data_IF_934078294453
#
_entry.id   IF_934078294453
#
_cell.length_a   1.000
_cell.length_b   1.000
_cell.length_c   1.000
_cell.angle_alpha   90.00
_cell.angle_beta   90.00
_cell.angle_gamma   90.00
#
_symmetry.space_group_name_H-M   'P 1'
#
loop_
_entity.id
_entity.type
_entity.pdbx_description
1 polymer ?
#
# COMPACT_ATOMS: atom_id res chain seq x y z
N UNK A 1 22.06 -6.59 -26.26
CA UNK A 1 22.41 -6.49 -24.83
C UNK A 1 21.38 -7.89 -24.63
N UNK A 2 22.33 -8.57 -23.23
CA UNK A 2 21.70 -9.92 -22.88
C UNK A 2 20.11 -9.59 -22.33
N UNK A 3 19.32 -10.73 -21.90
CA UNK A 3 18.45 -10.50 -20.54
C UNK A 3 19.15 -10.74 -19.29
N UNK A 4 19.03 -10.47 -18.54
CA UNK A 4 19.32 -10.42 -17.45
C UNK A 4 19.08 -12.36 -17.01
N UNK A 5 20.01 -13.01 -16.43
CA UNK A 5 20.23 -14.72 -16.29
C UNK A 5 18.71 -14.51 -15.42
N UNK A 6 17.28 -14.88 -15.76
CA UNK A 6 16.34 -15.51 -15.12
C UNK A 6 16.84 -16.59 -14.22
N UNK A 7 16.98 -16.83 -13.00
CA UNK A 7 17.55 -18.27 -12.56
C UNK A 7 16.15 -18.72 -12.76
N UNK A 8 16.12 -19.53 -13.74
CA UNK A 8 15.19 -20.20 -14.22
C UNK A 8 14.62 -21.69 -13.61
N UNK A 9 15.00 -21.49 -11.88
CA UNK A 9 14.61 -22.71 -11.18
C UNK A 9 14.11 -22.52 -10.16
N UNK A 10 13.37 -21.64 -10.19
CA UNK A 10 11.69 -21.09 -9.46
C UNK A 10 10.98 -21.52 -9.79
N UNK A 11 9.64 -22.78 -9.32
CA UNK A 11 8.49 -23.01 -9.98
C UNK A 11 7.73 -22.29 -10.31
N UNK A 12 7.53 -21.43 -9.28
CA UNK A 12 6.16 -20.04 -9.19
C UNK A 12 7.17 -18.94 -9.95
N UNK A 13 6.53 -18.04 -11.05
CA UNK A 13 6.90 -16.46 -10.55
C UNK A 13 5.94 -15.74 -9.72
N UNK A 14 4.96 -15.98 -9.52
CA UNK A 14 4.00 -15.71 -8.68
C UNK A 14 3.25 -16.67 -7.22
N UNK A 15 3.18 -16.26 -6.03
CA UNK A 15 2.42 -17.14 -5.28
C UNK A 15 1.28 -16.33 -5.01
N UNK A 16 0.10 -16.04 -5.13
CA UNK A 16 -0.92 -15.62 -3.84
C UNK A 16 -1.13 -16.17 -2.55
N UNK A 17 -0.55 -15.77 -1.56
CA UNK A 17 -0.90 -16.06 -0.34
C UNK A 17 -1.86 -15.32 0.80
N UNK A 18 -2.83 -16.24 1.21
CA UNK A 18 -3.77 -15.44 1.57
C UNK A 18 -5.26 -15.64 0.72
N UNK A 19 -5.23 -16.37 -0.92
CA UNK A 19 -6.21 -16.41 -1.67
C UNK A 19 -7.85 -16.59 -1.32
N UNK A 20 -8.04 -17.49 -0.50
CA UNK A 20 -9.07 -17.70 -0.29
C UNK A 20 -9.90 -16.23 0.48
N UNK A 21 -9.26 -15.21 1.01
CA UNK A 21 -9.47 -14.37 1.76
C UNK A 21 -10.48 -13.17 0.47
N UNK A 22 -10.85 -12.37 1.36
CA UNK A 22 -11.68 -10.94 0.80
C UNK A 22 -10.79 -10.47 -0.29
N UNK A 23 -9.52 -9.75 -0.13
CA UNK A 23 -8.76 -9.20 -1.13
C UNK A 23 -7.88 -10.05 -2.31
N UNK A 24 -7.74 -11.65 -1.49
CA UNK A 24 -6.71 -12.81 -1.84
C UNK A 24 -7.98 -13.42 -3.11
N UNK A 25 -9.34 -13.65 -3.26
CA UNK A 25 -10.32 -14.05 -4.26
C UNK A 25 -10.30 -12.71 -5.52
N UNK A 26 -10.21 -11.82 -5.52
CA UNK A 26 -10.23 -10.36 -6.10
C UNK A 26 -8.85 -10.45 -6.85
N UNK A 27 -8.10 -10.68 -6.17
CA UNK A 27 -6.76 -10.92 -6.91
C UNK A 27 -6.69 -12.23 -8.15
N UNK A 28 -6.81 -13.25 -7.24
CA UNK A 28 -7.08 -14.53 -7.96
C UNK A 28 -8.05 -14.28 -8.83
N UNK A 29 -9.14 -13.50 -9.42
CA UNK A 29 -9.95 -13.25 -10.13
C UNK A 29 -9.13 -12.24 -11.35
N UNK A 30 -8.82 -11.23 -10.75
CA UNK A 30 -7.52 -10.24 -12.11
C UNK A 30 -6.62 -11.42 -12.19
N UNK A 31 -6.09 -12.10 -11.89
CA UNK A 31 -5.01 -12.45 -12.61
C UNK A 31 -5.85 -14.00 -13.62
N UNK A 32 -6.52 -14.62 -13.55
CA UNK A 32 -7.37 -15.32 -14.27
C UNK A 32 -7.92 -14.67 -15.56
N UNK A 33 -8.52 -13.04 -15.21
CA UNK A 33 -8.82 -12.57 -16.11
C UNK A 33 -8.02 -11.98 -17.23
N UNK A 34 -6.43 -11.57 -16.07
CA UNK A 34 -5.62 -11.07 -17.62
C UNK A 34 -4.35 -11.37 -17.64
N UNK A 35 -4.41 -12.41 -16.95
CA UNK A 35 -2.69 -13.14 -17.03
C UNK A 35 -3.02 -14.98 -17.20
N UNK A 36 -3.79 -15.65 -17.48
CA UNK A 36 -3.67 -16.93 -17.92
C UNK A 36 -2.79 -17.55 -17.35
N UNK A 37 -3.21 -18.64 -16.60
CA UNK A 37 -1.86 -19.73 -16.04
C UNK A 37 -0.87 -20.43 -17.21
N UNK A 38 0.57 -20.17 -17.11
CA UNK A 38 1.00 -20.93 -17.71
C UNK A 38 2.15 -20.53 -19.55
N UNK A 39 1.20 -18.73 -20.32
CA UNK A 39 1.91 -18.11 -20.51
C UNK A 39 1.30 -16.53 -20.47
N UNK A 40 1.83 -15.48 -19.95
CA UNK A 40 3.10 -15.36 -20.00
C UNK A 40 3.90 -15.50 -18.62
N UNK A 41 3.16 -16.02 -17.70
CA UNK A 41 3.36 -15.85 -15.90
C UNK A 41 2.86 -17.42 -15.36
N UNK A 42 3.79 -18.27 -14.81
CA UNK A 42 2.95 -19.43 -13.84
C UNK A 42 3.16 -18.93 -12.46
N UNK A 43 1.74 -18.68 -11.91
CA UNK A 43 1.22 -18.38 -10.97
C UNK A 43 0.57 -19.62 -9.92
N UNK A 44 0.79 -19.08 -8.48
CA UNK A 44 -0.35 -20.40 -7.69
C UNK A 44 -0.98 -19.60 -6.27
N UNK A 45 -2.06 -20.61 -6.17
CA UNK A 45 -3.10 -20.05 -4.79
C UNK A 45 -1.87 -20.79 -3.22
N UNK A 46 -2.07 -20.23 -2.45
CA UNK A 46 -1.24 -20.68 -1.24
C UNK A 46 -2.74 -20.45 0.22
N UNK A 47 -2.77 -21.42 0.91
CA UNK A 47 -3.70 -21.07 2.31
C UNK A 47 -3.61 -21.79 3.26
N UNK A 48 -4.20 -21.58 4.41
CA UNK A 48 -4.36 -22.89 5.19
C UNK A 48 -5.46 -23.76 4.72
N UNK A 49 -6.52 -23.63 4.19
CA UNK A 49 -7.52 -24.61 3.55
C UNK A 49 -7.62 -24.37 2.45
N UNK A 50 -7.95 -25.93 1.86
CA UNK A 50 -7.63 -26.61 0.10
C UNK A 50 -9.04 -26.67 -0.47
N UNK A 51 -9.72 -26.97 0.33
CA UNK A 51 -11.67 -26.45 -0.34
C UNK A 51 -11.96 -25.71 -0.38
N UNK A 52 -11.04 -24.36 0.27
CA UNK A 52 -11.56 -22.62 0.12
C UNK A 52 -10.78 -22.32 -1.13
N UNK A 53 -9.62 -22.80 -1.51
CA UNK A 53 -8.78 -22.65 -2.59
C UNK A 53 -9.32 -23.25 -3.94
N UNK A 54 -9.94 -24.29 -3.89
CA UNK A 54 -10.09 -25.38 -4.88
C UNK A 54 -11.70 -24.61 -5.02
N UNK A 55 -12.43 -24.14 -4.34
CA UNK A 55 -13.80 -23.54 -4.93
C UNK A 55 -13.29 -21.95 -5.54
N UNK A 56 -12.35 -21.28 -5.08
CA UNK A 56 -11.96 -19.66 -5.52
C UNK A 56 -11.27 -20.12 -6.83
N UNK A 57 -10.36 -21.64 -7.23
CA UNK A 57 -9.95 -21.62 -8.23
C UNK A 57 -11.25 -21.75 -9.33
N UNK A 58 -12.23 -22.53 -9.10
CA UNK A 58 -13.64 -22.99 -9.76
C UNK A 58 -14.10 -22.10 -10.11
N UNK A 59 -14.23 -20.79 -9.04
CA UNK A 59 -15.41 -19.69 -9.25
C UNK A 59 -14.54 -18.99 -10.54
N UNK A 60 -12.85 -18.77 -10.65
CA UNK A 60 -12.14 -17.58 -12.06
C UNK A 60 -11.80 -18.20 -12.80
N UNK A 61 -10.95 -19.38 -12.43
CA UNK A 61 -10.08 -20.25 -13.55
C UNK A 61 -11.64 -21.24 -14.25
N UNK A 62 -11.83 -20.48 -15.01
CA UNK A 62 -12.91 -21.57 -15.83
C UNK A 62 -12.43 -21.67 -17.40
N UNK A 63 -11.03 -21.29 -18.11
CA UNK A 63 -10.78 -21.11 -19.18
C UNK A 63 -8.70 -21.90 -18.95
N UNK A 64 -8.20 -22.49 -19.60
CA UNK A 64 -6.96 -22.94 -19.49
C UNK A 64 -6.43 -23.65 -18.21
N UNK A 65 -5.46 -24.01 -17.97
CA UNK A 65 -4.46 -24.69 -17.06
C UNK A 65 -5.16 -23.75 -15.39
N UNK A 66 -5.24 -24.67 -14.65
CA UNK A 66 -5.49 -24.27 -13.12
C UNK A 66 -4.05 -24.38 -13.12
N UNK A 67 -4.31 -22.88 -11.66
CA UNK A 67 -3.05 -22.70 -11.21
C UNK A 67 -2.99 -24.19 -9.67
N UNK A 68 -1.51 -23.59 -9.33
CA UNK A 68 -1.25 -24.85 -8.68
C UNK A 68 -1.94 -24.79 -6.89
N UNK A 69 -2.24 -25.65 -6.28
CA UNK A 69 -2.94 -25.33 -4.59
C UNK A 69 -1.74 -25.80 -4.08
N UNK A 70 -1.40 -24.56 -3.21
CA UNK A 70 -0.06 -24.89 -2.06
C UNK A 70 -0.93 -24.51 -0.83
N UNK A 71 -0.58 -25.43 0.20
CA UNK A 71 -1.55 -25.48 1.88
C UNK A 71 0.15 -25.05 2.29
N UNK A 72 -0.69 -23.83 3.08
CA UNK A 72 0.64 -23.39 4.12
C UNK A 72 -0.16 -22.36 5.05
N UNK A 73 0.02 -22.30 6.06
CA UNK A 73 -0.93 -21.81 7.35
C UNK A 73 0.28 -20.75 7.66
N UNK A 74 0.27 -18.98 8.00
CA UNK A 74 0.92 -18.51 8.35
C UNK A 74 1.89 -18.68 9.90
N UNK A 75 1.29 -19.35 10.46
CA UNK A 75 1.89 -20.28 11.82
C UNK A 75 3.06 -21.40 11.69
N UNK A 76 2.92 -22.16 10.14
CA UNK A 76 3.49 -22.74 9.94
C UNK A 76 4.87 -22.45 9.32
N UNK A 77 6.23 -22.23 9.91
CA UNK A 77 7.36 -21.72 9.12
C UNK A 77 8.35 -22.56 8.41
N UNK A 78 8.14 -24.04 8.28
CA UNK A 78 8.71 -24.81 7.41
C UNK A 78 7.69 -24.91 6.14
N UNK A 79 6.25 -24.74 6.14
CA UNK A 79 5.82 -24.40 4.86
C UNK A 79 5.90 -23.13 4.36
N UNK A 80 6.11 -22.19 4.95
CA UNK A 80 6.49 -20.70 4.43
C UNK A 80 7.56 -20.57 3.54
N UNK A 81 8.46 -21.27 4.01
CA UNK A 81 10.33 -21.69 3.50
C UNK A 81 9.96 -22.36 2.58
N UNK A 82 9.26 -23.68 2.33
CA UNK A 82 9.31 -24.17 1.41
C UNK A 82 8.16 -23.58 0.65
N UNK A 83 7.46 -22.89 0.63
CA UNK A 83 6.81 -21.78 -0.48
C UNK A 83 7.88 -21.01 -1.16
N UNK A 84 8.38 -20.16 -0.26
CA UNK A 84 9.51 -19.01 -0.62
C UNK A 84 10.40 -19.48 -1.52
N UNK A 85 10.78 -20.64 -1.19
CA UNK A 85 12.17 -21.61 -1.93
C UNK A 85 11.99 -21.97 -3.34
N UNK A 86 10.44 -22.07 -3.89
CA UNK A 86 9.94 -22.82 -4.61
C UNK A 86 9.28 -21.15 -6.09
N UNK A 87 8.97 -20.12 -5.11
CA UNK A 87 8.37 -18.75 -5.40
C UNK A 87 9.15 -17.95 -5.92
N UNK A 88 9.39 -16.85 -6.97
CA UNK A 88 9.87 -15.40 -7.22
C UNK A 88 9.84 -14.46 -6.02
N UNK A 89 8.51 -14.30 -6.51
CA UNK A 89 7.84 -13.32 -5.54
C UNK A 89 6.49 -13.68 -5.06
N UNK A 90 6.04 -13.77 -3.61
CA UNK A 90 5.16 -13.40 -3.33
C UNK A 90 4.38 -12.49 -2.65
N UNK A 91 2.96 -12.66 -3.27
CA UNK A 91 1.94 -11.34 -2.98
C UNK A 91 1.28 -11.97 -1.80
N UNK A 92 1.42 -11.04 -0.75
CA UNK A 92 -0.13 -11.94 0.45
C UNK A 92 -0.29 -10.52 0.71
N UNK A 93 -1.97 -11.35 0.86
CA UNK A 93 -3.12 -10.62 1.62
C UNK A 93 -3.86 -11.28 2.75
N UNK A 94 -2.37 -11.63 3.90
CA UNK A 94 -2.92 -11.96 4.95
C UNK A 94 -2.42 -10.82 6.25
N UNK A 95 -3.91 -10.07 6.41
CA UNK A 95 -4.01 -9.16 7.26
C UNK A 95 -4.28 -9.88 8.58
N UNK A 96 -4.46 -9.31 9.81
CA UNK A 96 -3.33 -8.18 10.67
C UNK A 96 -1.96 -8.92 10.17
N UNK A 97 -1.34 -7.56 9.69
CA UNK A 97 -0.12 -8.45 9.07
C UNK A 97 0.76 -8.59 10.85
N UNK A 98 0.50 -7.72 11.55
CA UNK A 98 1.36 -7.57 12.72
C UNK A 98 0.98 -9.04 13.42
N UNK A 99 0.13 -9.90 13.44
CA UNK A 99 -0.09 -11.12 13.55
C UNK A 99 0.62 -12.34 12.83
N UNK A 100 0.16 -12.62 11.50
CA UNK A 100 0.54 -13.34 10.62
C UNK A 100 1.08 -13.40 9.77
N UNK A 101 1.85 -11.93 9.39
CA UNK A 101 3.08 -11.48 8.62
C UNK A 101 4.29 -12.17 8.47
N UNK A 102 4.73 -12.17 9.41
CA UNK A 102 6.13 -11.90 10.15
C UNK A 102 7.00 -13.21 9.48
N UNK A 103 6.46 -14.30 9.51
CA UNK A 103 6.89 -15.30 9.56
C UNK A 103 7.10 -15.68 8.20
N UNK A 104 6.29 -14.68 6.96
CA UNK A 104 6.72 -15.06 5.94
C UNK A 104 7.41 -13.89 5.40
N UNK A 105 7.49 -12.60 5.72
CA UNK A 105 8.78 -11.56 5.57
C UNK A 105 10.21 -12.37 5.83
N UNK A 106 10.18 -12.93 6.82
CA UNK A 106 11.65 -14.02 7.39
C UNK A 106 11.69 -14.89 5.82
N UNK A 107 11.18 -15.72 5.92
CA UNK A 107 11.02 -16.87 4.96
C UNK A 107 11.59 -15.96 3.60
N UNK A 108 10.91 -14.74 3.20
CA UNK A 108 10.92 -14.70 1.73
C UNK A 108 12.33 -13.64 1.80
N UNK A 109 12.64 -12.99 2.79
CA UNK A 109 13.83 -12.41 3.02
C UNK A 109 15.29 -13.07 3.60
N UNK A 110 14.79 -14.44 4.13
CA UNK A 110 16.01 -15.64 3.80
C UNK A 110 16.45 -16.08 2.75
N UNK A 111 15.52 -16.34 2.04
CA UNK A 111 15.29 -16.98 0.64
C UNK A 111 15.72 -16.50 -0.43
N UNK A 112 15.86 -15.31 -0.59
CA UNK A 112 15.63 -14.44 -1.55
C UNK A 112 14.95 -14.23 -2.44
N UNK A 113 13.77 -14.39 -2.03
CA UNK A 113 12.40 -14.08 -2.73
C UNK A 113 11.66 -12.98 -2.31
N UNK A 114 11.15 -12.48 -3.42
CA UNK A 114 10.59 -11.00 -3.51
C UNK A 114 9.22 -11.29 -2.75
N UNK A 115 8.68 -10.24 -2.54
CA UNK A 115 7.37 -10.30 -1.65
C UNK A 115 6.52 -8.86 -1.94
N UNK A 116 5.35 -8.60 -1.67
CA UNK A 116 4.33 -7.76 -1.40
C UNK A 116 3.51 -7.56 -1.03
N UNK A 117 2.84 -6.74 0.20
CA UNK A 117 1.43 -6.96 1.08
C UNK A 117 1.04 -5.29 0.59
N UNK A 118 0.11 -5.77 1.61
CA UNK A 118 -1.00 -4.32 1.45
C UNK A 118 -1.05 -3.95 3.43
N UNK A 119 0.00 -3.77 3.61
CA UNK A 119 0.69 -3.32 5.14
C UNK A 119 -0.11 -1.89 5.67
N UNK A 120 -0.64 -1.67 6.33
CA UNK A 120 -0.95 -0.18 6.93
C UNK A 120 -0.83 -0.36 8.13
N UNK A 121 0.27 -0.64 8.75
CA UNK A 121 0.55 -1.43 10.31
C UNK A 121 2.14 -0.33 10.33
N UNK A 122 2.49 0.91 10.31
CA UNK A 122 3.69 1.23 10.52
C UNK A 122 5.00 0.93 11.43
N UNK A 123 4.25 0.34 12.85
CA UNK A 123 5.43 0.01 13.25
C UNK A 123 4.82 -1.73 13.03
N UNK A 124 4.51 -2.22 12.81
CA UNK A 124 4.93 -3.44 12.09
C UNK A 124 5.41 -3.80 11.11
N UNK A 125 5.57 -2.56 9.95
CA UNK A 125 6.54 -2.05 8.72
C UNK A 125 8.14 -2.29 9.39
N UNK A 126 8.44 -1.14 10.33
CA UNK A 126 9.41 -0.79 11.05
C UNK A 126 9.87 -2.21 11.65
N UNK A 127 9.53 -2.95 12.44
CA UNK A 127 9.82 -4.51 13.11
C UNK A 127 10.16 -5.44 12.01
N UNK A 128 9.52 -5.37 10.69
CA UNK A 128 10.06 -5.95 9.85
C UNK A 128 11.21 -5.67 8.76
N UNK A 129 11.81 -4.47 8.92
CA UNK A 129 12.49 -3.30 8.11
C UNK A 129 13.98 -4.18 9.32
N UNK A 130 13.89 -3.60 10.52
CA UNK A 130 14.53 -3.67 11.57
C UNK A 130 15.09 -5.22 11.54
N UNK A 131 14.77 -6.16 11.26
CA UNK A 131 14.56 -7.43 11.75
C UNK A 131 15.12 -8.00 10.62
N UNK A 132 14.98 -7.85 9.06
CA UNK A 132 15.43 -8.61 7.90
C UNK A 132 15.79 -7.67 6.94
N UNK A 133 16.24 -6.31 7.15
CA UNK A 133 16.91 -5.50 6.18
C UNK A 133 18.41 -6.17 5.36
N UNK A 134 18.92 -6.83 6.79
CA UNK A 134 20.47 -7.39 6.31
C UNK A 134 20.01 -9.09 5.62
N UNK A 135 19.05 -9.67 6.37
CA UNK A 135 19.05 -10.94 5.07
C UNK A 135 18.44 -10.67 3.92
N UNK A 136 17.08 -9.41 3.86
CA UNK A 136 16.88 -9.63 2.07
C UNK A 136 18.15 -8.80 1.61
N UNK A 137 18.74 -7.87 2.14
CA UNK A 137 19.84 -7.12 1.22
C UNK A 137 20.87 -8.35 1.07
N UNK A 138 21.37 -9.30 1.59
CA UNK A 138 22.54 -10.58 1.51
C UNK A 138 21.77 -11.62 0.30
N UNK A 139 20.30 -11.92 0.64
CA UNK A 139 19.77 -12.87 -0.07
C UNK A 139 19.30 -12.40 -1.49
N UNK A 140 19.34 -10.76 -1.93
CA UNK A 140 18.78 -10.15 -3.05
C UNK A 140 17.19 -10.31 -2.82
N UNK A 141 16.48 -10.55 -2.06
CA UNK A 141 15.23 -10.70 -1.77
C UNK A 141 15.04 -8.90 -1.57
N UNK A 142 13.42 -9.03 -2.72
CA UNK A 142 12.42 -7.20 -2.43
C UNK A 142 11.98 -7.31 -1.60
N UNK A 143 11.91 -6.65 -0.57
CA UNK A 143 10.85 -6.52 0.57
C UNK A 143 9.77 -5.35 0.09
N UNK A 144 8.45 -5.27 -0.50
CA UNK A 144 7.82 -4.23 -0.22
C UNK A 144 6.69 -4.18 0.72
N UNK A 145 6.74 -3.15 0.80
CA UNK A 145 5.05 -2.86 1.83
C UNK A 145 4.00 -2.11 1.23
N UNK A 146 3.14 -1.90 1.47
CA UNK A 146 2.33 -1.11 1.30
C UNK A 146 1.69 -1.24 -0.35
N UNK A 147 1.83 -1.64 -1.00
CA UNK A 147 1.29 -2.40 -2.48
C UNK A 147 -0.26 -1.60 -2.52
N UNK A 148 -0.86 -1.11 -2.36
CA UNK A 148 -2.06 -0.74 -2.37
C UNK A 148 -2.55 0.69 -2.17
N UNK A 149 -4.31 0.58 -2.35
CA UNK A 149 -4.34 2.16 -2.73
C UNK A 149 -3.93 2.85 -1.17
N UNK A 150 -3.74 2.30 0.05
CA UNK A 150 -3.07 2.55 1.13
C UNK A 150 -1.77 3.39 0.55
N UNK A 151 -0.79 3.15 -0.11
CA UNK A 151 -0.04 3.84 -0.35
C UNK A 151 0.88 4.67 -2.13
N UNK A 152 0.28 3.15 -2.53
CA UNK A 152 1.20 3.15 -4.06
C UNK A 152 0.68 5.08 -4.60
N UNK A 153 -0.68 5.21 -4.57
CA UNK A 153 -1.43 6.85 -5.33
C UNK A 153 -0.34 7.94 -4.98
N UNK A 154 -0.15 8.01 -3.48
CA UNK A 154 0.42 8.91 -2.71
C UNK A 154 2.08 8.82 -3.68
N UNK A 155 2.64 7.26 -3.06
CA UNK A 155 3.96 7.48 -3.31
C UNK A 155 4.24 7.49 -5.33
N UNK A 156 3.79 6.90 -5.83
CA UNK A 156 4.13 6.93 -7.42
C UNK A 156 3.47 8.63 -7.90
N UNK A 157 2.54 8.46 -6.85
CA UNK A 157 2.32 10.34 -7.60
C UNK A 157 3.20 11.24 -7.18
N UNK A 158 3.44 11.28 -5.68
CA UNK A 158 4.89 12.19 -5.61
C UNK A 158 6.12 11.43 -6.56
N UNK A 159 6.52 10.57 -6.60
CA UNK A 159 7.71 10.06 -7.43
C UNK A 159 7.69 11.17 -8.85
N UNK A 160 6.27 10.57 -9.01
CA UNK A 160 5.69 11.50 -10.56
C UNK A 160 5.62 12.60 -10.37
N UNK A 161 5.48 13.33 -9.59
CA UNK A 161 5.02 14.61 -9.42
C UNK A 161 6.81 15.36 -9.70
N UNK A 162 7.82 15.19 -8.71
CA UNK A 162 9.54 15.13 -8.53
C UNK A 162 9.52 14.73 -9.81
N UNK A 163 9.38 14.05 -10.61
CA UNK A 163 9.83 14.06 -12.19
C UNK A 163 9.62 14.74 -12.42
N UNK A 164 8.39 15.39 -12.94
CA UNK A 164 7.61 16.73 -13.98
C UNK A 164 8.63 17.98 -12.98
N UNK A 165 8.61 18.25 -11.88
CA UNK A 165 9.09 19.37 -11.34
C UNK A 165 10.99 19.24 -11.71
N UNK A 166 11.46 18.04 -12.19
CA UNK A 166 12.84 17.96 -11.90
C UNK A 166 13.18 18.46 -13.76
N UNK A 167 12.08 17.49 -14.73
CA UNK A 167 12.12 18.21 -16.47
C UNK A 167 11.73 19.65 -16.44
N UNK A 168 10.53 20.16 -15.65
CA UNK A 168 10.41 21.21 -16.06
C UNK A 168 11.69 22.37 -15.55
N UNK A 169 12.14 22.26 -14.36
CA UNK A 169 12.71 23.75 -13.95
C UNK A 169 14.09 23.28 -12.90
N UNK A 170 14.46 22.20 -13.43
CA UNK A 170 15.81 21.10 -12.83
C UNK A 170 16.10 21.24 -11.21
N UNK A 171 14.78 21.41 -10.60
CA UNK A 171 14.70 21.00 -9.00
C UNK A 171 13.79 20.47 -8.55
N UNK A 172 13.52 19.85 -7.54
CA UNK A 172 12.88 18.93 -6.77
C UNK A 172 11.51 20.36 -6.22
N UNK A 173 10.30 19.70 -6.05
CA UNK A 173 9.54 20.52 -5.23
C UNK A 173 9.56 20.10 -3.89
N UNK A 174 9.82 21.59 -2.91
CA UNK A 174 10.62 21.51 -1.61
C UNK A 174 8.95 21.22 -0.66
N UNK A 175 7.81 21.03 -0.92
CA UNK A 175 6.54 20.77 -0.28
C UNK A 175 5.92 20.02 -1.42
N UNK A 176 4.63 19.19 -0.63
CA UNK A 176 3.73 18.44 -1.73
C UNK A 176 2.69 18.25 -0.43
N UNK A 177 1.46 18.29 -1.17
CA UNK A 177 0.36 18.39 -0.36
C UNK A 177 -0.47 17.66 -1.46
N UNK A 178 -0.79 16.16 -0.68
CA UNK A 178 -1.96 15.37 -1.42
C UNK A 178 -3.71 15.68 -0.71
N UNK A 179 -4.24 15.99 -1.69
CA UNK A 179 -5.69 15.81 -1.23
C UNK A 179 -6.12 15.34 -2.46
N UNK A 180 -7.47 14.41 -1.20
CA UNK A 180 -8.44 13.53 -1.51
C UNK A 180 -9.41 14.75 -1.96
N UNK A 181 -9.58 14.52 -3.21
CA UNK A 181 -10.73 15.73 -3.89
C UNK A 181 -12.19 14.58 -4.09
N UNK A 182 -12.28 13.47 -4.55
CA UNK A 182 -13.29 13.07 -4.45
C UNK A 182 -12.62 11.32 -3.63
N UNK A 183 -13.65 10.48 -3.53
CA UNK A 183 -13.71 8.77 -3.04
C UNK A 183 -14.68 8.46 -3.19
N UNK A 184 -14.72 7.17 -3.90
CA UNK A 184 -16.08 6.52 -3.86
C UNK A 184 -15.57 5.01 -3.58
N UNK A 185 -15.63 4.20 -2.11
CA UNK A 185 -15.16 2.89 -1.83
C UNK A 185 -15.70 2.72 -0.51
N UNK A 186 -15.70 1.53 -0.16
CA UNK A 186 -15.85 1.06 1.36
C UNK A 186 -14.80 0.30 1.99
N UNK A 187 -14.52 -0.39 2.97
CA UNK A 187 -13.79 -0.94 4.26
C UNK A 187 -14.33 -2.34 4.13
N UNK A 188 -13.63 -3.41 4.22
CA UNK A 188 -13.33 -4.26 4.31
C UNK A 188 -13.75 -4.47 6.36
N UNK A 189 -14.33 -5.96 6.94
CA UNK A 189 -13.58 -6.22 8.05
C UNK A 189 -12.46 -6.31 8.43
N UNK A 190 -11.67 -7.19 7.40
CA UNK A 190 -9.84 -7.10 7.55
C UNK A 190 -9.62 -5.33 7.43
N UNK A 191 -9.75 -4.66 6.86
CA UNK A 191 -9.27 -3.53 7.07
C UNK A 191 -9.37 -2.74 8.24
N UNK A 192 -10.80 -2.87 9.17
CA UNK A 192 -11.15 -2.45 10.08
C UNK A 192 -10.65 -3.39 11.62
N UNK A 193 -10.26 -4.74 10.98
CA UNK A 193 -9.57 -5.52 12.26
C UNK A 193 -7.67 -5.18 12.24
N UNK A 194 -7.21 -4.90 11.52
CA UNK A 194 -6.21 -4.42 11.43
C UNK A 194 -5.59 -3.00 11.90
N UNK A 195 -6.75 -1.74 11.60
CA UNK A 195 -6.59 -0.26 12.44
C UNK A 195 -6.68 -0.77 13.45
N UNK A 196 -8.18 -1.29 14.40
CA UNK A 196 -8.26 -1.74 15.96
C UNK A 196 -7.13 -2.38 16.22
N UNK A 197 -6.22 -3.08 15.44
CA UNK A 197 -5.19 -4.25 16.33
C UNK A 197 -4.03 -3.00 16.13
N UNK A 198 -3.78 -1.65 15.53
CA UNK A 198 -2.28 -0.75 15.49
C UNK A 198 -3.13 0.12 17.15
N UNK A 199 -4.48 0.31 17.12
CA UNK A 199 -4.94 1.16 18.41
C UNK A 199 -5.02 0.25 19.66
N UNK A 200 -5.01 -0.93 19.81
CA UNK A 200 -4.73 -1.92 20.65
C UNK A 200 -3.32 -1.93 20.76
N UNK A 201 -2.49 -2.27 20.02
CA UNK A 201 -0.77 -2.37 20.31
C UNK A 201 -0.75 -1.52 21.20
N UNK A 202 -0.73 0.47 19.81
CA UNK A 202 -0.38 1.92 20.92
C UNK A 202 -0.64 1.90 22.36
N UNK A 203 -2.29 1.33 22.64
CA UNK A 203 -3.05 1.81 23.31
C UNK A 203 -1.74 0.97 24.84
N UNK A 204 -1.52 -0.16 24.84
CA UNK A 204 -0.35 -1.25 25.63
C UNK A 204 0.84 -1.25 25.80
N UNK A 205 1.22 -0.55 24.49
CA UNK A 205 2.84 -0.32 24.73
C UNK A 205 2.99 1.43 23.98
N UNK A 206 3.84 2.14 25.10
CA UNK A 206 4.48 3.00 24.86
C UNK A 206 5.23 3.70 23.83
N UNK A 207 5.89 2.22 23.93
CA UNK A 207 6.87 2.62 22.64
C UNK A 207 6.47 2.57 21.10
N UNK A 208 6.13 1.60 20.97
CA UNK A 208 4.68 1.70 19.95
C UNK A 208 4.31 2.32 19.65
N UNK A 209 3.32 3.20 20.65
CA UNK A 209 2.77 4.75 20.30
C UNK A 209 3.96 5.75 20.01
N UNK A 210 4.82 5.24 20.70
CA UNK A 210 6.26 6.49 19.89
C UNK A 210 6.56 6.40 18.43
N UNK A 211 6.44 5.28 17.80
CA UNK A 211 7.02 5.09 16.75
C UNK A 211 5.95 5.25 15.77
N UNK A 212 4.39 5.41 15.41
CA UNK A 212 3.27 5.82 15.40
C UNK A 212 3.26 7.59 14.92
N UNK A 213 3.49 7.82 16.44
CA UNK A 213 3.96 9.33 16.65
C UNK A 213 4.74 9.72 15.74
N UNK A 214 6.40 9.00 15.01
CA UNK A 214 7.11 9.37 14.73
C UNK A 214 6.80 9.91 13.02
N UNK A 215 6.43 11.04 12.50
CA UNK A 215 6.99 11.04 11.31
C UNK A 215 7.74 10.70 10.47
N UNK A 216 8.75 9.84 10.57
CA UNK A 216 9.87 9.58 9.79
C UNK A 216 9.98 7.97 10.29
N UNK A 217 9.48 7.18 11.01
CA UNK A 217 9.56 5.98 11.88
C UNK A 217 9.96 5.01 10.96
N UNK A 218 9.70 5.29 9.98
CA UNK A 218 9.61 4.05 8.73
C UNK A 218 11.22 4.35 8.08
N UNK A 219 11.92 5.68 8.25
CA UNK A 219 12.80 6.00 7.68
C UNK A 219 14.80 5.02 7.89
N UNK A 220 15.31 5.10 7.38
CA UNK A 220 16.45 4.14 7.79
C UNK A 220 17.51 5.05 9.17
N UNK A 221 18.06 3.98 9.74
CA UNK A 221 17.74 4.17 11.23
C UNK A 221 18.47 5.83 11.70
N UNK A 222 19.28 6.25 11.20
CA UNK A 222 20.15 7.32 11.18
C UNK A 222 19.80 8.15 10.22
N UNK A 223 18.17 8.59 9.36
CA UNK A 223 17.71 9.50 8.45
C UNK A 223 16.28 9.33 9.73
N UNK A 224 16.07 9.36 10.31
CA UNK A 224 14.50 9.70 11.18
C UNK A 224 14.26 10.96 11.94
N UNK A 225 15.02 11.56 10.91
CA UNK A 225 14.36 13.23 11.30
C UNK A 225 14.76 14.48 9.74
N UNK A 226 13.29 14.92 10.30
CA UNK A 226 13.52 16.05 8.88
C UNK A 226 13.11 16.90 9.38
N UNK A 227 11.75 18.14 8.53
CA UNK A 227 11.03 19.11 8.71
C UNK A 227 9.80 18.72 8.82
N UNK A 228 9.20 17.61 8.95
CA UNK A 228 7.71 17.56 9.27
C UNK A 228 7.66 17.03 10.66
N UNK A 229 6.22 17.84 10.77
CA UNK A 229 5.36 17.32 12.06
C UNK A 229 4.03 16.42 11.85
N UNK A 230 3.59 16.34 13.00
CA UNK A 230 2.56 15.62 13.14
C UNK A 230 1.43 15.67 11.67
N UNK A 231 1.18 14.79 11.46
CA UNK A 231 -0.25 14.17 10.45
C UNK A 231 -1.16 15.71 10.85
N UNK A 232 -2.56 15.86 9.93
CA UNK A 232 -3.37 17.12 10.54
C UNK A 232 -4.51 16.42 11.26
N UNK A 233 -4.66 17.19 12.26
CA UNK A 233 -5.52 16.44 13.07
C UNK A 233 -6.52 17.76 13.04
N UNK A 234 -6.59 18.74 12.67
CA UNK A 234 -7.64 20.13 12.71
C UNK A 234 -8.08 20.17 11.19
N UNK A 235 -9.07 21.09 11.25
CA UNK A 235 -9.44 21.96 9.91
C UNK A 235 -8.28 23.03 9.79
N UNK A 236 -7.86 22.80 8.33
CA UNK A 236 -6.76 23.83 7.75
C UNK A 236 -7.28 24.11 6.63
N UNK A 237 -6.96 25.45 6.29
CA UNK A 237 -6.95 25.79 4.87
C UNK A 237 -5.60 25.94 3.95
N UNK A 238 -6.05 25.13 2.84
CA UNK A 238 -4.67 24.80 1.77
C UNK A 238 -4.86 25.90 1.17
N UNK A 239 -4.06 26.88 1.03
CA UNK A 239 -3.81 28.02 -0.17
C UNK A 239 -3.48 27.90 -1.30
N UNK A 240 -2.62 26.56 -1.65
CA UNK A 240 -2.54 26.25 -3.24
C UNK A 240 -3.92 25.42 -3.90
N UNK A 241 -4.61 25.25 -2.59
CA UNK A 241 -5.84 24.44 -3.84
C UNK A 241 -6.97 25.33 -3.12
N UNK A 242 -6.90 26.18 -2.77
CA UNK A 242 -8.31 27.32 -2.09
C UNK A 242 -9.39 26.54 -1.27
N UNK A 243 -8.73 25.47 -1.00
CA UNK A 243 -9.78 25.12 -0.14
C UNK A 243 -9.59 24.20 1.52
N UNK A 244 -10.65 24.81 2.14
CA UNK A 244 -10.59 23.65 3.28
C UNK A 244 -10.71 21.97 3.30
N UNK A 245 -9.88 21.86 4.41
CA UNK A 245 -9.51 20.71 4.39
C UNK A 245 -9.31 19.92 5.64
N UNK A 246 -9.73 18.32 6.20
CA UNK A 246 -9.64 17.93 7.09
C UNK A 246 -8.86 16.56 6.83
N UNK A 247 -8.59 15.93 8.19
CA UNK A 247 -7.81 14.97 8.51
C UNK A 247 -8.18 14.03 7.32
N UNK A 248 -7.18 13.22 7.11
CA UNK A 248 -7.27 11.68 6.07
C UNK A 248 -6.37 10.61 6.80
N UNK A 249 -7.32 9.90 7.02
CA UNK A 249 -7.05 8.64 8.09
C UNK A 249 -5.70 7.81 7.24
N UNK A 250 -5.63 7.75 6.26
CA UNK A 250 -4.53 6.81 5.88
C UNK A 250 -3.21 7.92 5.41
N UNK A 251 -3.43 8.98 6.21
CA UNK A 251 -1.93 9.58 6.05
C UNK A 251 -1.19 9.57 7.32
N UNK A 252 -1.35 8.48 8.09
CA UNK A 252 -1.00 8.23 9.37
C UNK A 252 -0.10 7.29 8.58
N UNK A 253 0.08 6.28 7.53
CA UNK A 253 0.72 5.91 6.66
C UNK A 253 1.56 5.84 5.79
N UNK A 254 0.73 6.65 4.77
CA UNK A 254 1.23 7.16 3.57
C UNK A 254 2.66 7.97 3.51
N UNK A 255 2.67 9.30 4.71
CA UNK A 255 3.47 10.20 4.61
C UNK A 255 4.13 9.47 5.45
N UNK A 256 4.83 8.61 5.71
CA UNK A 256 5.82 7.48 6.21
C UNK A 256 6.41 6.81 5.16
N UNK A 257 5.56 6.36 4.26
CA UNK A 257 5.95 5.75 2.93
C UNK A 257 6.56 6.18 2.33
N UNK A 258 5.63 8.04 1.80
CA UNK A 258 6.37 8.92 0.93
C UNK A 258 7.90 9.42 1.36
N UNK A 259 7.92 9.51 2.47
CA UNK A 259 8.85 9.91 3.25
C UNK A 259 10.44 8.99 3.10
N UNK A 260 10.36 7.76 3.35
CA UNK A 260 10.95 6.72 3.34
C UNK A 260 11.46 6.56 1.77
N UNK A 261 10.87 6.51 0.83
CA UNK A 261 11.16 6.54 -0.36
C UNK A 261 12.01 7.77 -0.66
N UNK A 262 11.64 9.14 -0.21
CA UNK A 262 12.99 10.09 -0.17
C UNK A 262 14.42 10.11 0.19
N UNK A 263 13.90 9.06 1.47
CA UNK A 263 15.48 8.60 1.97
C UNK A 263 15.96 7.28 1.43
N UNK A 264 15.19 6.27 0.61
CA UNK A 264 15.85 5.75 0.09
C UNK A 264 16.30 5.83 -1.45
N UNK A 265 16.41 6.54 -1.76
CA UNK A 265 16.14 7.29 -2.92
C UNK A 265 17.40 8.33 -2.66
N UNK A 266 18.26 8.02 -2.21
CA UNK A 266 19.03 9.02 -1.65
C UNK A 266 19.25 10.63 -1.75
N UNK A 267 18.03 11.26 -1.38
CA UNK A 267 16.76 12.11 -0.89
C UNK A 267 16.64 12.81 -1.95
N UNK A 268 16.54 12.51 -3.11
CA UNK A 268 16.27 12.78 -4.17
C UNK A 268 15.36 14.37 -4.59
N UNK A 269 14.67 13.86 -3.26
CA UNK A 269 13.34 15.17 -3.58
C UNK A 269 13.96 16.12 -2.61
N UNK A 270 14.90 15.87 -2.16
CA UNK A 270 15.90 17.05 -0.99
C UNK A 270 15.48 16.72 0.74
N UNK A 271 16.35 16.83 1.19
CA UNK A 271 17.16 16.97 3.09
C UNK A 271 15.46 16.95 3.45
N UNK A 272 15.27 18.28 3.35
CA UNK A 272 14.31 19.64 3.74
C UNK A 272 12.78 19.29 2.38
N UNK A 273 12.77 18.23 2.19
CA UNK A 273 11.56 17.67 1.41
C UNK A 273 9.83 17.97 2.63
N UNK A 274 9.17 18.40 2.11
CA UNK A 274 7.76 18.08 3.18
C UNK A 274 6.30 17.26 2.58
N UNK A 275 5.58 16.58 3.33
CA UNK A 275 5.03 16.15 2.69
C UNK A 275 3.80 15.59 3.40
N UNK A 276 2.05 16.06 2.95
CA UNK A 276 1.31 15.87 4.05
C UNK A 276 -0.01 15.34 2.97
N UNK A 277 -0.60 14.91 3.69
CA UNK A 277 -2.25 14.31 3.27
C UNK A 277 -3.45 15.03 3.63
N UNK A 278 -4.80 15.22 2.90
CA UNK A 278 -5.45 15.81 3.71
C UNK A 278 -7.07 15.61 2.42
N UNK A 279 -8.27 15.99 3.22
CA UNK A 279 -9.15 15.46 2.66
C UNK A 279 -9.80 16.73 1.65
N UNK A 280 -9.91 17.47 0.51
CA UNK A 280 -10.73 18.60 0.38
C UNK A 280 -12.16 18.64 0.71
N UNK A 281 -12.76 19.63 1.00
CA UNK A 281 -13.72 19.91 1.38
C UNK A 281 -14.31 21.12 0.94
N UNK A 282 -13.54 21.68 -0.03
CA UNK A 282 -13.66 22.64 -0.70
C UNK A 282 -14.02 23.86 -0.31
N UNK A 283 -14.27 25.24 -0.94
CA UNK A 283 -13.66 26.88 -0.38
C UNK A 283 -14.83 27.66 0.29
N UNK A 284 -14.39 28.51 0.93
CA UNK A 284 -15.78 29.37 1.83
C UNK A 284 -16.24 28.85 2.76
N UNK A 285 -17.23 29.56 3.57
CA UNK A 285 -17.89 28.77 4.75
C UNK A 285 -18.31 27.37 4.57
N UNK A 286 -18.61 26.96 3.58
CA UNK A 286 -19.45 25.93 3.36
C UNK A 286 -18.76 24.40 3.47
N UNK A 287 -17.07 24.95 3.03
CA UNK A 287 -16.28 24.01 3.40
C UNK A 287 -15.69 23.92 4.54
N UNK A 288 -15.66 24.76 5.04
CA UNK A 288 -15.05 25.10 6.19
C UNK A 288 -16.11 24.07 7.29
N UNK A 289 -17.60 24.58 6.95
CA UNK A 289 -18.43 23.46 8.12
C UNK A 289 -17.86 21.98 7.64
N UNK A 290 -18.03 21.52 6.44
CA UNK A 290 -17.72 20.03 5.99
C UNK A 290 -16.56 19.67 6.83
N UNK A 291 -15.71 20.57 6.90
CA UNK A 291 -14.40 19.76 7.68
C UNK A 291 -14.40 19.67 8.81
N UNK A 292 -15.01 20.60 9.48
CA UNK A 292 -15.51 20.79 11.13
C UNK A 292 -16.17 19.53 11.12
N UNK A 293 -17.25 19.13 10.20
CA UNK A 293 -17.69 18.28 11.05
C UNK A 293 -17.42 16.87 10.43
N UNK A 294 -16.54 16.89 9.38
CA UNK A 294 -15.64 15.60 9.18
C UNK A 294 -14.21 14.92 10.22
N UNK A 295 -13.89 16.12 10.66
CA UNK A 295 -12.99 16.09 11.51
C UNK A 295 -13.43 15.61 13.30
N UNK A 296 -14.34 16.38 13.51
CA UNK A 296 -15.59 16.15 14.66
C UNK A 296 -15.82 14.37 14.89
N UNK A 297 -16.24 14.04 13.49
CA UNK A 297 -16.56 12.66 13.49
C UNK A 297 -15.57 11.81 13.68
N UNK A 298 -14.38 12.44 12.74
CA UNK A 298 -13.21 11.04 12.91
C UNK A 298 -12.95 10.87 14.70
N UNK A 299 -12.79 12.47 15.18
CA UNK A 299 -12.31 12.27 16.80
C UNK A 299 -13.14 11.84 17.28
N UNK A 300 -14.57 11.37 17.40
CA UNK A 300 -15.43 10.76 17.83
C UNK A 300 -15.12 9.47 17.68
N UNK A 301 -14.87 8.46 16.40
CA UNK A 301 -15.14 7.56 16.09
C UNK A 301 -13.76 6.87 16.52
N UNK A 302 -12.61 7.82 16.82
CA UNK A 302 -11.53 7.06 17.64
C UNK A 302 -11.59 7.00 19.26
N UNK A 303 -12.00 8.61 19.36
CA UNK A 303 -12.84 7.98 21.14
C UNK A 303 -13.52 6.67 21.19
N UNK A 304 -14.46 6.63 20.38
CA UNK A 304 -15.50 5.68 20.82
C UNK A 304 -14.82 4.40 20.77
N UNK A 305 -14.19 4.14 19.57
CA UNK A 305 -12.79 3.07 19.97
C UNK A 305 -12.06 2.70 20.56
N UNK A 306 -11.38 3.74 21.56
CA UNK A 306 -11.06 3.52 22.45
C UNK A 306 -11.41 2.88 23.44
N UNK A 307 -12.58 2.97 24.03
CA UNK A 307 -12.93 2.27 24.89
C UNK A 307 -13.61 0.73 25.11
N UNK A 308 -13.20 -0.21 25.79
CA UNK A 308 -13.78 -1.52 25.48
C UNK A 308 -15.25 -1.72 25.32
N UNK A 309 -15.83 -1.35 25.67
CA UNK A 309 -17.81 -1.42 25.76
C UNK A 309 -17.94 -1.03 24.29
N UNK A 310 -17.98 0.46 24.00
CA UNK A 310 -18.23 0.58 23.05
C UNK A 310 -17.74 0.48 21.73
N UNK A 311 -16.37 0.00 21.65
CA UNK A 311 -15.58 -0.73 21.07
C UNK A 311 -16.19 -1.91 20.25
N UNK A 312 -16.80 -2.92 21.19
CA UNK A 312 -17.16 -4.36 21.19
C UNK A 312 -18.67 -3.84 20.27
N UNK A 313 -19.49 -2.92 20.87
CA UNK A 313 -20.88 -2.85 19.99
C UNK A 313 -20.54 -2.21 18.46
N UNK A 314 -19.80 -1.30 18.24
CA UNK A 314 -19.04 -0.91 16.81
C UNK A 314 -18.65 -2.08 16.09
N UNK A 315 -18.31 -2.83 16.59
CA UNK A 315 -17.59 -4.37 15.93
C UNK A 315 -18.34 -5.12 15.60
N UNK A 316 -19.47 -5.68 16.51
CA UNK A 316 -20.51 -6.54 16.15
C UNK A 316 -21.67 -5.87 15.27
N UNK A 317 -22.13 -4.58 15.27
CA UNK A 317 -23.13 -4.04 15.55
C UNK A 317 -22.87 -3.36 13.80
N UNK A 318 -22.13 -2.39 13.56
CA UNK A 318 -21.56 -1.42 12.72
C UNK A 318 -20.58 -1.66 11.52
N UNK A 319 -19.65 -2.74 12.26
CA UNK A 319 -18.78 -3.02 11.21
C UNK A 319 -18.36 -3.95 10.10
N UNK A 320 -17.91 -4.49 8.96
CA UNK A 320 -17.85 -5.50 8.46
C UNK A 320 -17.55 -7.08 8.81
N UNK A 321 -18.02 -8.06 9.00
CA UNK A 321 -18.01 -9.12 9.60
C UNK A 321 -16.43 -9.45 8.74
N UNK A 322 -15.56 -10.42 9.68
CA UNK A 322 -14.21 -10.75 8.53
C UNK A 322 -14.66 -11.42 7.16
N UNK A 323 -13.65 -10.82 6.63
CA UNK A 323 -13.89 -11.68 5.00
C UNK A 323 -14.71 -10.99 4.51
N UNK A 324 -15.87 -10.14 4.68
CA UNK A 324 -16.82 -9.28 4.28
C UNK A 324 -16.23 -8.10 4.28
N UNK A 325 -16.52 -7.25 2.95
CA UNK A 325 -16.11 -6.51 2.23
C UNK A 325 -17.21 -5.73 1.27
N UNK A 326 -17.15 -4.49 0.63
CA UNK A 326 -17.90 -3.86 -0.23
C UNK A 326 -18.50 -4.83 -1.14
N UNK A 327 -19.95 -4.76 -1.97
CA UNK A 327 -20.45 -5.25 -3.34
C UNK A 327 -19.48 -4.84 -4.60
N UNK A 328 -19.89 -6.20 -5.05
CA UNK A 328 -18.99 -5.89 -6.49
C UNK A 328 -19.56 -4.94 -7.20
N UNK A 329 -20.54 -4.35 -7.44
CA UNK A 329 -21.28 -3.37 -7.90
C UNK A 329 -20.78 -1.65 -7.07
N UNK A 330 -20.57 -1.67 -5.61
CA UNK A 330 -19.63 -0.52 -5.27
C UNK A 330 -18.19 -0.55 -5.77
N UNK A 331 -17.27 -2.06 -5.92
CA UNK A 331 -16.13 -2.28 -6.41
C UNK A 331 -16.21 -1.76 -7.44
N UNK A 332 -17.39 -1.92 -8.80
CA UNK A 332 -16.86 -1.29 -9.76
C UNK A 332 -17.21 -0.04 -10.21
N UNK A 333 -18.24 0.87 -9.82
CA UNK A 333 -18.44 2.11 -9.58
C UNK A 333 -18.13 3.09 -8.54
N UNK A 334 -16.96 2.67 -8.07
CA UNK A 334 -15.97 3.39 -7.07
C UNK A 334 -14.80 4.01 -8.01
N UNK A 335 -14.18 4.48 -7.16
CA UNK A 335 -13.07 5.80 -8.00
C UNK A 335 -12.31 6.37 -7.11
N UNK A 336 -11.63 6.99 -7.15
CA UNK A 336 -10.79 8.45 -6.42
C UNK A 336 -10.11 9.08 -6.92
N UNK A 337 -10.09 10.07 -7.13
CA UNK A 337 -9.25 11.73 -7.47
C UNK A 337 -8.42 12.25 -6.18
N UNK A 338 -7.32 12.30 -6.32
CA UNK A 338 -6.05 12.49 -5.40
C UNK A 338 -5.56 13.55 -6.36
N UNK A 339 -5.43 15.09 -5.52
CA UNK A 339 -4.66 16.18 -6.41
C UNK A 339 -3.25 15.97 -5.54
N UNK A 340 -2.02 16.95 -6.20
CA UNK A 340 -1.08 16.60 -5.69
C UNK A 340 -1.04 18.32 -5.78
N UNK A 341 -0.47 19.14 -5.04
CA UNK A 341 0.17 20.49 -5.00
C UNK A 341 1.59 20.78 -4.65
N UNK A 342 2.53 20.41 -5.50
CA UNK A 342 3.78 20.45 -5.35
C UNK A 342 4.40 22.05 -5.42
N UNK A 343 5.20 22.43 -4.08
CA UNK A 343 4.99 23.96 -4.12
C UNK A 343 6.83 24.20 -4.66
N UNK A 344 7.53 24.71 -5.86
CA UNK A 344 8.96 24.63 -6.48
C UNK A 344 9.37 26.18 -5.24
N UNK A 345 10.64 25.96 -5.57
CA UNK A 345 11.56 26.85 -4.72
C UNK A 345 11.42 28.88 -4.73
N UNK A 346 10.31 28.59 -6.66
CA UNK A 346 10.33 30.05 -6.94
C UNK A 346 8.48 30.44 -6.17
N UNK A 347 7.76 29.54 -5.69
CA UNK A 347 6.86 29.69 -5.22
C UNK A 347 6.02 29.54 -6.16
N UNK A 348 6.03 28.96 -7.05
CA UNK A 348 5.10 27.93 -8.75
C UNK A 348 4.88 26.66 -7.75
N UNK A 349 3.34 26.60 -8.21
CA UNK A 349 2.79 25.18 -7.52
C UNK A 349 2.49 24.18 -9.00
N UNK A 350 3.47 22.90 -8.90
CA UNK A 350 2.89 22.32 -10.01
C UNK A 350 1.35 21.38 -9.53
N UNK A 351 0.77 21.05 -10.30
CA UNK A 351 -0.43 20.26 -9.85
C UNK A 351 -0.45 19.06 -10.72
N UNK A 352 -0.59 17.96 -9.81
CA UNK A 352 -0.73 16.49 -10.53
C UNK A 352 -2.24 15.76 -9.96
N UNK A 353 -2.98 15.23 -10.87
CA UNK A 353 -4.02 14.78 -10.94
C UNK A 353 -3.76 13.16 -10.91
N UNK A 354 -4.03 12.37 -9.76
CA UNK A 354 -3.67 10.80 -10.16
C UNK A 354 -5.48 10.35 -9.30
N UNK A 355 -5.78 9.68 -10.44
CA UNK A 355 -7.26 8.72 -10.43
C UNK A 355 -7.28 7.65 -10.87
N UNK A 356 -8.17 6.88 -10.20
CA UNK A 356 -8.51 5.66 -10.23
C UNK A 356 -9.99 4.70 -10.68
N UNK A 357 -9.98 3.93 -11.54
CA UNK A 357 -10.86 3.78 -12.22
C UNK A 357 -12.21 2.66 -10.97
N UNK A 358 -11.56 2.34 -9.91
CA UNK A 358 -12.59 0.93 -9.18
C UNK A 358 -12.07 2.22 -7.49
N UNK A 359 -12.95 1.13 -7.15
CA UNK A 359 -12.78 1.35 -5.82
C UNK A 359 -11.85 0.87 -5.12
N UNK A 360 -10.93 2.40 -4.04
CA UNK A 360 -10.03 2.19 -3.29
C UNK A 360 -9.68 0.99 -2.93
N UNK A 361 -10.15 0.86 -1.79
CA UNK A 361 -10.15 -0.60 -0.96
C UNK A 361 -9.92 -2.08 -1.76
N UNK A 362 -10.74 -1.99 -2.66
CA UNK A 362 -10.52 -3.56 -3.16
C UNK A 362 -10.73 -3.45 -5.03
N UNK A 363 -11.12 -2.96 -5.62
CA UNK A 363 -11.33 -2.82 -6.72
C UNK A 363 -9.87 -2.42 -7.67
N UNK A 364 -9.04 -1.43 -7.31
CA UNK A 364 -7.75 -0.57 -7.34
C UNK A 364 -6.82 -1.68 -6.96
N UNK A 365 -7.31 -1.67 -5.49
CA UNK A 365 -6.42 -2.79 -4.66
C UNK A 365 -5.48 -3.76 -5.20
N UNK A 366 -6.69 -4.37 -5.63
CA UNK A 366 -5.82 -5.95 -6.20
C UNK A 366 -5.45 -5.93 -7.45
N UNK A 367 -5.46 -4.77 -8.17
CA UNK A 367 -4.74 -4.30 -9.39
C UNK A 367 -3.80 -3.72 -9.21
N UNK A 368 -3.40 -2.98 -8.60
CA UNK A 368 -2.14 -2.47 -7.78
C UNK A 368 -1.49 -3.74 -7.16
N UNK A 369 -1.88 -4.39 -6.16
CA UNK A 369 -1.01 -5.11 -5.40
C UNK A 369 -0.78 -6.34 -7.15
N UNK A 370 -1.53 -6.46 -7.79
CA UNK A 370 -1.21 -7.73 -8.42
C UNK A 370 -0.34 -6.67 -9.91
N UNK A 371 -0.48 -6.01 -10.08
CA UNK A 371 0.54 -5.55 -10.84
C UNK A 371 2.13 -4.94 -10.49
N UNK A 372 2.38 -4.75 -9.12
CA UNK A 372 3.18 -4.70 -8.25
C UNK A 372 4.13 -6.02 -7.70
N UNK A 373 3.20 -7.14 -7.89
CA UNK A 373 3.92 -8.25 -7.85
C UNK A 373 4.30 -9.03 -9.43
N UNK A 374 3.57 -8.44 -10.00
CA UNK A 374 4.08 -8.90 -11.70
C UNK A 374 5.77 -7.78 -12.16
N UNK A 375 5.53 -6.66 -11.68
CA UNK A 375 6.33 -5.36 -11.45
C UNK A 375 8.07 -5.94 -11.14
N UNK A 376 7.87 -6.56 -9.77
CA UNK A 376 9.27 -7.47 -8.83
C UNK A 376 9.37 -8.87 -9.63
N UNK A 377 8.72 -9.72 -10.31
CA UNK A 377 8.34 -10.87 -11.22
C UNK A 377 9.27 -10.06 -12.60
N UNK A 378 8.61 -9.36 -13.19
CA UNK A 378 9.13 -9.65 -14.78
C UNK A 378 9.62 -8.17 -15.17
N UNK A 379 9.54 -7.60 -14.56
CA UNK A 379 10.43 -6.12 -15.20
C UNK A 379 11.71 -6.01 -14.08
N UNK A 380 13.07 -4.70 -14.97
CA UNK A 380 14.13 -4.81 -14.96
C UNK A 380 14.53 -3.80 -13.69
N UNK A 381 14.41 -3.90 -12.44
CA UNK A 381 14.61 -3.34 -11.40
C UNK A 381 16.21 -2.58 -10.51
N UNK A 382 16.38 -1.48 -10.92
CA UNK A 382 17.66 -0.96 -10.62
C UNK A 382 18.07 -1.44 -8.71
N UNK A 383 17.16 -1.94 -8.14
CA UNK A 383 17.18 -1.83 -6.47
C UNK A 383 17.91 -3.17 -6.59
N UNK A 384 18.93 -3.11 -5.50
CA UNK A 384 18.92 -4.43 -4.93
C UNK A 384 18.09 -5.25 -3.51
N UNK A 385 18.73 -5.75 -3.12
CA UNK A 385 18.13 -6.67 -1.74
C UNK A 385 17.85 -6.07 -0.88
N UNK A 386 16.44 -6.06 -0.35
CA UNK A 386 16.44 -5.38 0.80
C UNK A 386 14.97 -5.04 1.12
N UNK A 387 14.43 -3.70 1.75
CA UNK A 387 13.04 -3.71 2.44
C UNK A 387 13.31 -2.05 1.91
N UNK A 388 11.64 -1.80 1.00
CA UNK A 388 11.49 -0.92 -0.10
C UNK A 388 10.31 -0.47 0.42
N UNK A 389 10.33 0.67 -0.55
CA UNK A 389 8.65 1.41 -0.70
C UNK A 389 8.35 1.06 -2.31
N UNK A 390 6.81 0.91 -2.72
CA UNK A 390 6.79 0.97 -4.33
C UNK A 390 7.36 2.49 -5.01
N UNK A 391 7.45 3.15 -4.51
CA UNK A 391 8.50 4.25 -5.49
C UNK A 391 9.90 3.76 -6.22
N UNK A 392 10.78 3.54 -4.82
CA UNK A 392 11.72 3.28 -4.69
C UNK A 392 12.53 2.48 -5.13
N UNK A 393 11.89 1.19 -5.16
CA UNK A 393 11.99 -0.70 -5.71
C UNK A 393 10.94 -0.08 -7.28
N UNK A 394 10.56 0.32 -7.45
CA UNK A 394 9.90 -0.13 -8.51
C UNK A 394 9.57 1.47 -9.71
N UNK A 395 8.96 2.52 -9.36
CA UNK A 395 9.61 3.82 -9.80
C UNK A 395 8.63 3.75 -10.87
N UNK A 396 9.20 4.03 -12.24
CA UNK A 396 8.89 4.15 -13.49
C UNK A 396 7.47 3.33 -13.81
N UNK A 397 8.57 1.55 -13.44
CA UNK A 397 8.41 0.34 -13.85
C UNK A 397 6.75 -0.13 -13.46
N UNK A 398 6.43 0.21 -12.32
CA UNK A 398 4.98 0.27 -11.65
C UNK A 398 4.29 1.29 -12.37
N UNK A 399 4.92 2.53 -12.41
CA UNK A 399 3.51 3.51 -13.11
C UNK A 399 3.35 3.21 -14.15
N UNK A 400 4.19 2.49 -15.16
CA UNK A 400 3.67 2.05 -16.78
C UNK A 400 2.64 1.33 -16.50
N UNK A 401 3.31 -0.23 -15.71
CA UNK A 401 2.00 -1.41 -15.60
C UNK A 401 0.87 -0.73 -14.90
N UNK A 402 0.81 0.50 -14.19
CA UNK A 402 -0.63 0.93 -13.49
C UNK A 402 -1.32 1.40 -14.21
N UNK A 403 -1.08 2.31 -15.02
CA UNK A 403 -1.24 3.05 -16.43
C UNK A 403 -2.14 2.42 -17.67
N UNK A 404 -1.23 1.07 -17.63
CA UNK A 404 -1.55 0.28 -18.81
C UNK A 404 -2.59 -0.96 -18.53
N UNK A 405 -2.71 -1.82 -17.15
CA UNK A 405 -3.48 -2.30 -16.78
C UNK A 405 -4.64 -2.38 -15.71
N UNK A 406 -4.33 -1.35 -14.47
CA UNK A 406 -4.63 -0.83 -13.75
C UNK A 406 -5.68 -0.26 -13.36
N UNK A 407 -5.77 0.71 -14.60
CA UNK A 407 -6.89 1.68 -14.38
C UNK A 407 -6.83 3.02 -13.84
N UNK A 408 -5.07 3.61 -13.35
CA UNK A 408 -4.79 4.51 -12.52
C UNK A 408 -4.40 5.65 -13.81
N UNK A 409 -4.15 6.83 -13.51
CA UNK A 409 -3.51 7.52 -14.66
C UNK A 409 -3.46 9.03 -13.96
N UNK A 410 -2.23 9.44 -13.92
CA UNK A 410 -0.90 10.19 -13.69
C UNK A 410 -1.27 11.26 -14.94
N UNK A 411 -0.94 13.10 -14.24
CA UNK A 411 -1.53 13.70 -15.24
C UNK A 411 -0.74 14.99 -14.85
N UNK A 412 -0.29 15.99 -15.07
CA UNK A 412 -0.29 17.21 -14.77
C UNK A 412 -1.14 18.02 -15.27
N UNK A 413 -1.85 18.72 -14.36
CA UNK A 413 -2.64 19.57 -14.32
C UNK A 413 -2.28 21.13 -15.29
N UNK A 414 -3.00 21.51 -15.99
CA UNK A 414 -2.69 23.29 -16.67
C UNK A 414 -2.76 24.29 -15.06
#
# INVERSE_FOLDING_TARGET
>A
MQPNPTNNARTYDIVVFGASGFTGRLVVEYLADRYPVGAPIRWAVAGRNREKLESVIAGYCTSGKLPAIIVADSRDGNALRQLARETRVVLTTVGPYAKYGSELVAACATSGTHYCDLAGEPQWIRKMIDKHQSDASSSGARIVHSCGFDSIPSDIGVFYLQREAMAACGEPCEEIVLLVSAIKGGASGGTFASMLNVLEEAQADRKIAHILGDPYCLNPQDERQGPDGPDQHGVRYCAAAGAWTAPFVMAAINSRIVRRSNALLDYAYGKNFRYSEATSTGSGPGGWCKAAMMTAGLATFILACSFSVTRSIIVKRLLPAPGQGPTRQQMENGFFDLRLFGKMKNDEILRVRVIGDRDPGYGSTRKMLTESALCLAMDRLETGGGSWTPASAMGQALMDRLTANAGLTFELMS
#
